data_IF_033670741958
#
_entry.id   IF_033670741958
#
_cell.length_a   1.000
_cell.length_b   1.000
_cell.length_c   1.000
_cell.angle_alpha   90.00
_cell.angle_beta   90.00
_cell.angle_gamma   90.00
#
_symmetry.space_group_name_H-M   'P 1'
#
loop_
_entity.id
_entity.type
_entity.pdbx_description
1 polymer ?
#
# COMPACT_ATOMS: atom_id res chain seq x y z
N UNK A 1 -16.96 -13.23 -6.34
CA UNK A 1 -16.10 -13.38 -5.56
C UNK A 1 -15.39 -12.66 -5.17
N UNK A 2 -15.98 -12.18 -3.58
CA UNK A 2 -15.19 -10.75 -3.00
C UNK A 2 -14.10 -11.22 -2.62
N UNK A 3 -13.79 -10.02 -1.67
CA UNK A 3 -11.99 -10.16 -1.24
C UNK A 3 -12.37 -10.16 0.02
N UNK A 4 -12.80 -11.23 1.29
CA UNK A 4 -12.32 -11.42 2.83
C UNK A 4 -11.36 -11.25 3.14
N UNK A 5 -9.80 -11.08 2.36
CA UNK A 5 -8.48 -10.91 2.97
C UNK A 5 -7.76 -10.40 2.12
N UNK A 6 -6.63 -9.39 2.57
CA UNK A 6 -5.77 -8.95 2.27
C UNK A 6 -4.30 -9.10 2.77
N UNK A 7 -3.34 -9.31 1.38
CA UNK A 7 -2.30 -9.38 1.88
C UNK A 7 -1.06 -8.33 1.62
N UNK A 8 -0.46 -8.33 2.48
CA UNK A 8 0.92 -6.81 2.64
C UNK A 8 2.14 -7.64 2.99
N UNK A 9 3.11 -6.93 2.34
CA UNK A 9 4.36 -7.30 2.50
C UNK A 9 5.01 -5.46 2.29
N UNK A 10 6.42 -5.55 3.03
CA UNK A 10 6.81 -4.43 3.14
C UNK A 10 8.52 -4.89 3.53
N UNK A 11 9.60 -4.09 3.11
CA UNK A 11 10.95 -4.36 3.60
C UNK A 11 11.11 -2.95 4.54
N UNK A 12 11.60 -3.23 5.54
CA UNK A 12 12.28 -2.07 6.24
C UNK A 12 13.77 -1.78 6.19
N UNK A 13 15.06 -0.54 6.27
CA UNK A 13 15.87 -0.33 5.97
C UNK A 13 16.80 -1.17 7.13
N UNK A 14 15.84 -1.40 8.56
CA UNK A 14 16.76 -1.66 9.86
C UNK A 14 16.00 -2.98 10.15
N UNK A 15 16.41 -3.65 10.79
CA UNK A 15 15.87 -4.92 11.32
C UNK A 15 14.51 -4.54 12.48
N UNK A 16 13.16 -4.54 12.48
CA UNK A 16 12.40 -4.06 13.55
C UNK A 16 11.68 -5.45 14.22
N UNK A 17 10.74 -5.26 14.95
CA UNK A 17 9.83 -5.86 15.29
C UNK A 17 8.50 -4.91 14.49
N UNK A 18 7.69 -4.86 14.31
CA UNK A 18 6.70 -4.23 13.70
C UNK A 18 5.34 -4.68 13.97
N UNK A 19 4.13 -3.79 14.51
CA UNK A 19 2.75 -4.38 14.61
C UNK A 19 1.93 -4.24 13.35
N UNK A 20 1.19 -4.43 12.91
CA UNK A 20 -0.16 -4.06 11.73
C UNK A 20 -1.33 -3.93 12.88
N UNK A 21 -1.49 -2.64 12.82
CA UNK A 21 -2.87 -1.89 12.72
C UNK A 21 -3.63 -2.02 11.95
N UNK A 22 -5.23 -2.11 11.86
CA UNK A 22 -6.29 -1.75 10.71
C UNK A 22 -7.20 -1.80 11.66
N UNK A 23 -8.23 -1.34 10.87
CA UNK A 23 -9.99 -0.64 11.10
C UNK A 23 -10.33 -0.37 10.20
N UNK A 24 -11.39 0.04 10.11
CA UNK A 24 -12.82 1.05 9.69
C UNK A 24 -12.74 2.78 9.26
N UNK A 25 -11.73 3.30 10.34
CA UNK A 25 -11.77 4.75 10.59
C UNK A 25 -10.12 4.73 10.76
N UNK A 26 -9.43 5.64 10.18
CA UNK A 26 -8.03 6.47 9.97
C UNK A 26 -7.53 6.66 11.56
N UNK A 27 -8.85 6.96 12.62
CA UNK A 27 -8.68 7.53 13.58
C UNK A 27 -8.41 6.54 14.62
N UNK A 28 -9.18 5.36 14.15
CA UNK A 28 -9.32 4.39 15.25
C UNK A 28 -9.20 2.72 14.70
N UNK A 29 -7.90 2.30 14.50
CA UNK A 29 -7.32 1.20 14.13
C UNK A 29 -7.37 0.33 15.24
N UNK A 30 -8.58 -0.28 15.42
CA UNK A 30 -9.64 -1.40 16.26
C UNK A 30 -8.93 -2.74 16.60
N UNK A 31 -8.00 -2.98 15.47
CA UNK A 31 -7.13 -4.56 15.32
C UNK A 31 -5.92 -4.30 15.39
N UNK A 32 -5.28 -5.38 15.37
CA UNK A 32 -3.86 -5.24 15.89
C UNK A 32 -3.46 -6.66 15.59
N UNK A 33 -2.79 -7.22 14.16
CA UNK A 33 -1.91 -8.35 14.13
C UNK A 33 -0.48 -7.94 15.19
N UNK A 34 -0.06 -8.78 15.71
CA UNK A 34 1.26 -9.20 16.64
C UNK A 34 2.36 -9.05 15.63
N UNK A 35 3.01 -8.51 15.75
CA UNK A 35 4.83 -8.68 15.53
C UNK A 35 5.57 -10.46 15.35
N UNK A 36 6.12 -10.42 14.24
CA UNK A 36 7.21 -11.91 14.72
C UNK A 36 7.89 -11.90 15.81
N UNK A 37 8.24 -12.99 16.18
CA UNK A 37 9.04 -13.21 17.66
C UNK A 37 10.50 -12.86 17.18
N UNK A 38 10.74 -12.52 16.12
CA UNK A 38 12.40 -12.21 15.88
C UNK A 38 12.29 -10.91 15.32
N UNK A 39 12.98 -9.96 15.18
CA UNK A 39 13.28 -9.08 14.73
C UNK A 39 13.55 -9.23 13.25
N UNK A 40 13.54 -8.35 12.23
CA UNK A 40 13.46 -8.82 10.51
C UNK A 40 13.55 -7.94 9.99
N UNK A 41 14.15 -7.62 8.99
CA UNK A 41 13.69 -6.63 7.50
C UNK A 41 12.63 -7.13 6.17
N UNK A 42 12.26 -7.78 6.41
CA UNK A 42 11.54 -8.89 6.02
C UNK A 42 10.05 -8.77 6.26
N UNK A 43 9.02 -8.05 5.90
CA UNK A 43 7.26 -8.36 6.73
C UNK A 43 6.57 -9.31 5.75
N UNK A 44 5.95 -9.63 6.44
CA UNK A 44 4.19 -9.86 5.74
C UNK A 44 3.19 -10.42 6.85
N UNK A 45 1.83 -9.71 6.42
CA UNK A 45 0.84 -10.15 7.08
C UNK A 45 -0.29 -10.33 5.94
N UNK A 46 -0.95 -11.21 6.86
CA UNK A 46 -1.96 -11.78 5.71
C UNK A 46 -3.57 -11.61 7.42
N UNK A 47 -4.36 -10.37 6.49
CA UNK A 47 -5.47 -10.26 6.92
C UNK A 47 -6.90 -10.53 6.69
N UNK A 48 -7.54 -11.88 7.55
CA UNK A 48 -8.73 -12.79 6.94
C UNK A 48 -10.36 -12.06 7.79
N UNK A 49 -11.22 -12.53 7.29
CA UNK A 49 -12.39 -12.10 7.93
C UNK A 49 -12.64 -10.94 7.70
N UNK A 50 -12.53 -9.90 6.74
CA UNK A 50 -13.10 -8.66 6.09
C UNK A 50 -14.24 -9.04 5.63
N UNK A 51 -14.73 -8.04 5.57
CA UNK A 51 -16.34 -7.71 5.00
C UNK A 51 -15.89 -7.09 3.87
N UNK A 52 -16.82 -7.57 2.83
CA UNK A 52 -16.58 -7.07 1.76
C UNK A 52 -17.07 -5.40 1.39
N UNK A 53 -16.64 -4.56 -0.08
CA UNK A 53 -17.10 -3.22 -0.29
C UNK A 53 -17.02 -2.04 0.75
N UNK A 54 -15.67 -2.58 1.54
CA UNK A 54 -15.44 -1.51 2.99
C UNK A 54 -13.93 -1.21 2.85
N UNK A 55 -14.06 0.24 2.66
CA UNK A 55 -12.62 0.72 3.12
C UNK A 55 -11.98 0.39 3.95
N UNK A 56 -11.18 -0.45 4.28
CA UNK A 56 -9.94 -0.66 5.25
C UNK A 56 -8.58 0.73 5.67
N UNK A 57 -8.16 1.06 7.04
CA UNK A 57 -7.41 2.00 7.04
C UNK A 57 -6.46 0.89 7.74
N UNK A 58 -5.17 1.18 7.47
CA UNK A 58 -4.13 0.51 7.96
C UNK A 58 -2.95 1.06 8.61
N UNK A 59 -1.82 0.78 9.46
CA UNK A 59 -0.51 1.05 9.58
C UNK A 59 0.09 -0.03 9.93
N UNK A 60 1.77 0.09 9.60
CA UNK A 60 2.58 -0.21 9.99
C UNK A 60 2.71 0.26 11.42
N UNK A 61 3.03 0.27 12.60
CA UNK A 61 3.44 0.62 13.81
C UNK A 61 5.10 0.32 13.58
N UNK A 62 5.81 1.57 13.07
CA UNK A 62 7.15 1.37 13.04
C UNK A 62 7.35 2.68 13.89
N UNK A 63 8.95 3.02 13.37
CA UNK A 63 9.29 4.26 13.92
C UNK A 63 8.67 5.26 12.86
N UNK A 64 8.35 4.95 11.67
CA UNK A 64 7.59 6.50 11.12
C UNK A 64 5.93 5.29 10.78
N UNK A 65 5.17 6.51 11.30
CA UNK A 65 3.70 5.70 11.11
C UNK A 65 3.02 6.95 10.34
N UNK A 66 2.94 5.47 8.98
CA UNK A 66 1.74 6.29 7.91
C UNK A 66 0.50 5.87 8.22
N UNK A 67 -0.84 6.03 7.81
CA UNK A 67 -1.63 5.67 7.07
C UNK A 67 -1.92 5.74 5.97
N UNK A 68 -2.39 4.35 5.75
CA UNK A 68 -2.68 4.38 4.70
C UNK A 68 -4.25 2.89 4.40
N UNK A 69 -4.73 2.76 2.98
CA UNK A 69 -6.01 2.33 3.15
C UNK A 69 -5.93 1.37 1.76
N UNK A 70 -6.41 0.12 1.84
CA UNK A 70 -7.55 -0.50 0.85
C UNK A 70 -8.90 -0.89 0.48
N UNK A 71 -9.63 -1.33 -0.38
CA UNK A 71 -11.07 -1.68 -0.12
C UNK A 71 -11.15 -2.78 -0.85
N UNK A 72 -12.10 -3.67 -0.11
CA UNK A 72 -12.42 -5.07 -0.39
C UNK A 72 -13.53 -4.71 -1.54
N UNK A 73 -13.63 -6.21 -1.97
CA UNK A 73 -14.06 -6.36 -3.59
C UNK A 73 -15.59 -6.64 -3.02
N UNK A 74 -16.52 -6.58 -3.53
CA UNK A 74 -18.11 -7.18 -3.42
C UNK A 74 -18.24 -8.73 -3.52
N UNK A 75 -19.02 -9.60 -2.92
CA UNK A 75 -19.35 -11.46 -3.40
C UNK A 75 -20.24 -10.47 -4.18
N UNK A 76 -20.66 -11.34 -5.32
CA UNK A 76 -21.71 -11.44 -6.05
C UNK A 76 -22.09 -10.20 -7.10
N UNK A 77 -20.92 -10.05 -8.22
CA UNK A 77 -21.08 -8.67 -8.99
C UNK A 77 -21.91 -8.80 -9.94
N UNK A 78 -23.35 -9.52 -9.78
CA UNK A 78 -23.91 -9.48 -11.18
C UNK A 78 -23.77 -7.78 -12.34
N UNK A 79 -23.42 -7.06 -11.18
CA UNK A 79 -23.55 -5.87 -12.20
C UNK A 79 -22.29 -4.98 -11.71
N UNK A 80 -21.45 -5.12 -11.51
CA UNK A 80 -20.21 -4.46 -9.87
C UNK A 80 -19.31 -4.13 -11.52
N UNK A 81 -19.04 -2.31 -11.72
CA UNK A 81 -18.13 -2.02 -12.32
C UNK A 81 -16.73 -2.20 -11.65
N UNK A 82 -15.68 -2.89 -12.33
CA UNK A 82 -14.33 -2.62 -11.73
C UNK A 82 -13.91 -2.04 -13.18
N UNK A 83 -12.57 -1.69 -12.81
CA UNK A 83 -11.54 -1.14 -13.09
C UNK A 83 -10.27 -1.72 -13.11
N UNK A 84 -9.19 -2.33 -13.87
CA UNK A 84 -7.90 -2.96 -13.89
C UNK A 84 -6.94 -2.34 -14.59
N UNK A 85 -6.07 -2.58 -14.34
CA UNK A 85 -4.37 -1.82 -15.35
C UNK A 85 -4.11 -3.19 -15.69
N UNK A 86 -3.50 -3.31 -17.03
CA UNK A 86 -2.56 -4.54 -16.84
C UNK A 86 -1.15 -3.48 -17.19
N UNK A 87 -0.05 -3.86 -16.86
CA UNK A 87 0.90 -3.41 -16.93
C UNK A 87 2.25 -4.27 -17.44
N UNK A 88 3.51 -4.63 -17.81
CA UNK A 88 4.30 -5.44 -18.28
C UNK A 88 6.02 -4.33 -18.33
N UNK A 89 6.30 -4.84 -19.01
CA UNK A 89 8.03 -4.11 -18.76
C UNK A 89 7.64 -2.92 -17.56
N UNK A 90 7.32 -2.73 -16.42
CA UNK A 90 7.83 -1.60 -15.57
C UNK A 90 8.66 -2.09 -14.88
N UNK A 91 9.65 -0.93 -15.08
CA UNK A 91 11.26 -0.43 -15.31
C UNK A 91 11.18 0.53 -13.85
N UNK A 92 12.26 0.56 -13.60
CA UNK A 92 12.75 1.54 -12.89
C UNK A 92 13.24 2.21 -13.38
N UNK A 93 13.13 4.00 -13.53
CA UNK A 93 13.46 5.01 -14.33
C UNK A 93 13.51 6.36 -13.10
N UNK A 94 14.84 7.12 -12.67
CA UNK A 94 14.39 8.04 -12.43
C UNK A 94 14.13 9.53 -13.23
N UNK A 95 12.44 10.01 -11.76
CA UNK A 95 11.90 11.04 -12.63
C UNK A 95 13.04 12.48 -12.46
N UNK A 96 13.66 12.65 -13.59
CA UNK A 96 14.45 14.08 -13.77
C UNK A 96 13.20 14.77 -14.01
N UNK A 97 12.93 15.63 -12.89
CA UNK A 97 11.50 16.72 -12.78
C UNK A 97 12.02 17.58 -14.20
N UNK A 98 10.89 17.79 -14.73
CA UNK A 98 11.21 18.42 -16.27
C UNK A 98 11.24 19.85 -16.61
N UNK A 99 12.20 20.48 -15.10
CA UNK A 99 12.70 21.61 -15.20
C UNK A 99 13.78 21.86 -15.76
N UNK A 100 14.85 20.61 -16.34
CA UNK A 100 15.53 20.40 -17.55
C UNK A 100 15.39 20.65 -18.77
N UNK A 101 14.12 20.63 -18.99
CA UNK A 101 13.45 20.33 -20.10
C UNK A 101 13.57 22.23 -20.96
N UNK A 102 12.90 22.87 -19.63
CA UNK A 102 12.91 24.21 -20.09
C UNK A 102 14.60 24.93 -20.36
N UNK A 103 15.38 24.31 -19.74
CA UNK A 103 16.34 25.00 -19.79
C UNK A 103 17.46 24.52 -20.74
N UNK A 104 17.04 23.42 -21.67
CA UNK A 104 18.09 23.30 -22.74
C UNK A 104 17.59 24.31 -24.15
N UNK A 105 16.19 24.30 -24.35
CA UNK A 105 15.62 25.22 -25.11
C UNK A 105 16.48 26.65 -25.26
N UNK A 106 17.15 27.30 -23.51
CA UNK A 106 17.23 28.31 -23.28
C UNK A 106 18.59 28.91 -23.72
N UNK A 107 19.59 27.69 -23.74
CA UNK A 107 20.55 27.86 -24.11
C UNK A 107 21.28 27.61 -25.34
N UNK A 108 20.34 27.47 -26.33
CA UNK A 108 20.36 27.22 -27.60
C UNK A 108 19.82 28.52 -28.86
N UNK A 109 19.84 29.36 -28.09
CA UNK A 109 19.39 31.05 -28.76
C UNK A 109 19.39 32.21 -27.38
N UNK A 110 21.27 31.92 -27.83
CA UNK A 110 21.49 33.48 -26.72
C UNK A 110 22.78 33.52 -27.46
#
# INVERSE_FOLDING_TARGET
MGSDSFDMSWVSSTESRCFFDYGLSPFLLNSTLPAPDLPTKYHWVTIKGLNEENAYHYRVNSSSNGINNFTTFPLDADNYPFSFAVATDIHWSSSNSISNFGRRYQKAHG
#
